data_IF_106481751075
#
_entry.id   IF_106481751075
#
_cell.length_a   1.000
_cell.length_b   1.000
_cell.length_c   1.000
_cell.angle_alpha   90.00
_cell.angle_beta   90.00
_cell.angle_gamma   90.00
#
_symmetry.space_group_name_H-M   'P 1'
#
loop_
_entity.id
_entity.type
_entity.pdbx_description
1 polymer ?
#
# COMPACT_ATOMS: atom_id res chain seq x y z
N UNK A 1 -17.58 -5.23 -5.01
CA UNK A 1 -15.81 -4.22 -4.57
C UNK A 1 -15.87 -3.69 -6.10
N UNK A 2 -16.19 -2.19 -6.08
CA UNK A 2 -16.48 -1.58 -7.82
C UNK A 2 -14.53 -1.71 -8.22
N UNK A 3 -13.99 -2.20 -9.27
CA UNK A 3 -13.02 -1.75 -9.62
C UNK A 3 -13.19 -0.62 -10.48
N UNK A 4 -13.79 0.06 -10.54
CA UNK A 4 -14.16 1.54 -11.05
C UNK A 4 -13.48 1.34 -12.43
N UNK A 5 -12.78 2.06 -13.21
CA UNK A 5 -11.80 2.05 -14.48
C UNK A 5 -11.20 1.53 -14.39
N UNK A 6 -10.32 0.51 -13.46
CA UNK A 6 -9.39 -0.34 -13.70
C UNK A 6 -9.15 -1.51 -14.66
N UNK A 7 -7.92 -1.39 -15.31
CA UNK A 7 -7.95 -2.23 -16.60
C UNK A 7 -6.91 -3.37 -16.17
N UNK A 8 -7.44 -4.63 -16.66
CA UNK A 8 -6.74 -5.47 -16.88
C UNK A 8 -5.98 -6.22 -18.03
N UNK A 9 -4.57 -5.55 -18.86
CA UNK A 9 -4.25 -6.32 -19.79
C UNK A 9 -3.03 -7.37 -19.33
N UNK A 10 -3.69 -8.49 -20.04
CA UNK A 10 -2.32 -9.68 -19.89
C UNK A 10 -1.64 -9.53 -21.17
N UNK A 11 -0.75 -9.73 -20.93
CA UNK A 11 0.58 -10.06 -22.05
C UNK A 11 -0.21 -11.44 -22.76
N UNK A 12 0.31 -10.80 -24.85
CA UNK A 12 -0.01 -12.33 -25.44
C UNK A 12 1.16 -12.60 -25.62
N UNK A 13 1.30 -13.97 -26.46
CA UNK A 13 2.57 -14.91 -27.11
C UNK A 13 2.84 -13.72 -27.99
N UNK A 14 4.27 -13.34 -27.55
CA UNK A 14 4.76 -12.25 -28.75
C UNK A 14 5.17 -11.45 -28.42
N UNK A 15 4.53 -10.64 -27.15
CA UNK A 15 5.12 -10.02 -26.20
C UNK A 15 6.29 -9.85 -25.94
N UNK A 16 7.26 -8.91 -25.74
CA UNK A 16 8.55 -9.12 -24.92
C UNK A 16 8.79 -9.56 -23.26
N UNK A 17 9.18 -10.81 -23.56
CA UNK A 17 9.41 -10.84 -21.74
C UNK A 17 10.11 -9.90 -20.97
N UNK A 18 9.48 -9.69 -19.86
CA UNK A 18 9.17 -8.47 -18.91
C UNK A 18 10.09 -9.42 -17.63
N UNK A 19 11.46 -9.25 -17.57
CA UNK A 19 12.03 -10.17 -16.27
C UNK A 19 13.23 -9.30 -15.56
N UNK A 20 13.12 -8.09 -15.77
CA UNK A 20 13.54 -7.12 -14.83
C UNK A 20 12.42 -6.01 -14.71
N UNK A 21 12.65 -5.15 -13.74
CA UNK A 21 12.07 -4.19 -13.45
C UNK A 21 12.31 -2.71 -14.16
N UNK A 22 13.22 -3.01 -15.09
CA UNK A 22 13.11 -1.62 -16.28
C UNK A 22 12.34 -2.32 -17.43
N UNK A 23 12.45 -3.53 -17.75
CA UNK A 23 11.05 -3.86 -18.90
C UNK A 23 10.16 -4.05 -18.58
N UNK A 24 9.63 -3.94 -17.44
CA UNK A 24 8.15 -3.82 -16.21
C UNK A 24 8.22 -2.16 -16.70
N UNK A 25 9.03 -1.21 -16.25
CA UNK A 25 8.90 0.19 -16.44
C UNK A 25 8.25 0.52 -18.07
N UNK A 26 9.27 0.27 -19.16
CA UNK A 26 8.85 0.23 -20.60
C UNK A 26 7.50 -0.26 -20.83
N UNK A 27 6.83 -1.66 -20.73
CA UNK A 27 6.06 -1.78 -20.79
C UNK A 27 4.98 -1.13 -19.81
N UNK A 28 5.20 -0.75 -18.96
CA UNK A 28 4.19 0.32 -18.58
C UNK A 28 3.72 1.59 -18.94
N UNK A 29 4.59 1.97 -19.45
CA UNK A 29 4.58 3.51 -19.87
C UNK A 29 4.45 3.07 -21.63
N UNK A 30 4.70 2.28 -22.57
CA UNK A 30 4.00 1.71 -23.57
C UNK A 30 2.65 1.52 -23.76
N UNK A 31 1.81 1.07 -22.44
CA UNK A 31 0.51 0.48 -21.91
C UNK A 31 -0.17 1.59 -21.67
N UNK A 32 0.42 2.55 -21.10
CA UNK A 32 0.71 3.39 -20.18
C UNK A 32 -0.32 2.83 -19.03
N UNK A 33 0.11 1.94 -18.27
CA UNK A 33 -0.48 1.05 -16.69
C UNK A 33 0.69 1.92 -15.88
N UNK A 34 -0.05 1.96 -14.85
CA UNK A 34 0.01 2.17 -13.61
C UNK A 34 0.96 1.33 -12.68
N UNK A 35 1.11 0.20 -13.10
CA UNK A 35 1.66 -1.20 -12.20
C UNK A 35 1.65 -2.06 -13.15
N UNK A 36 2.54 -3.31 -13.05
CA UNK A 36 2.57 -4.30 -14.01
C UNK A 36 3.09 -5.17 -12.60
N UNK A 37 2.58 -6.53 -12.63
CA UNK A 37 2.91 -7.54 -12.15
C UNK A 37 3.42 -8.26 -13.04
N UNK A 38 4.64 -8.66 -13.05
CA UNK A 38 5.60 -10.03 -13.71
C UNK A 38 6.16 -11.15 -13.11
N UNK A 39 6.72 -11.93 -13.47
CA UNK A 39 7.30 -12.82 -13.05
C UNK A 39 8.03 -14.26 -13.93
N UNK A 40 8.09 -14.72 -13.62
CA UNK A 40 9.05 -15.96 -14.09
C UNK A 40 8.11 -17.39 -13.41
N UNK A 41 8.17 -18.39 -14.65
CA UNK A 41 7.50 -19.81 -13.99
C UNK A 41 8.20 -20.57 -14.45
N UNK A 42 8.50 -21.21 -13.13
CA UNK A 42 9.45 -22.64 -13.47
C UNK A 42 8.69 -23.97 -13.39
N UNK A 43 8.71 -24.79 -14.19
CA UNK A 43 7.88 -26.41 -13.65
C UNK A 43 8.46 -26.75 -12.79
N UNK A 44 7.94 -27.28 -11.42
CA UNK A 44 8.65 -28.03 -10.73
C UNK A 44 7.97 -29.29 -10.04
N UNK A 45 8.23 -30.65 -10.43
CA UNK A 45 7.02 -31.52 -10.49
C UNK A 45 6.11 -31.41 -11.50
N UNK A 46 4.88 -31.81 -10.82
CA UNK A 46 3.75 -31.73 -11.42
C UNK A 46 3.26 -30.36 -11.35
N UNK A 47 3.59 -29.86 -10.61
CA UNK A 47 3.18 -28.02 -10.47
C UNK A 47 3.99 -26.76 -11.00
N UNK A 48 4.15 -25.59 -10.49
CA UNK A 48 5.05 -24.67 -11.15
C UNK A 48 5.19 -23.64 -9.84
N UNK A 49 6.10 -23.58 -9.71
CA UNK A 49 6.69 -22.70 -9.07
C UNK A 49 6.93 -20.96 -9.76
N UNK A 50 6.54 -19.68 -9.19
CA UNK A 50 6.25 -18.73 -9.70
C UNK A 50 6.45 -17.47 -9.17
N UNK A 51 8.06 -17.29 -9.96
CA UNK A 51 8.75 -16.03 -9.13
C UNK A 51 8.08 -14.63 -9.49
N UNK A 52 7.38 -13.61 -8.52
CA UNK A 52 6.95 -12.91 -8.84
C UNK A 52 7.50 -11.14 -8.32
N UNK A 53 7.06 -10.03 -9.15
CA UNK A 53 7.35 -8.96 -8.95
C UNK A 53 6.08 -7.97 -9.31
N UNK A 54 6.57 -6.81 -8.50
CA UNK A 54 5.47 -6.27 -8.83
C UNK A 54 6.28 -4.47 -9.23
N UNK A 55 5.96 -4.14 -10.16
CA UNK A 55 6.43 -2.71 -10.39
C UNK A 55 5.40 -1.65 -10.40
N UNK A 56 5.89 -0.75 -9.69
CA UNK A 56 5.12 0.69 -9.72
C UNK A 56 5.60 1.77 -10.76
N UNK A 57 5.29 2.38 -11.87
CA UNK A 57 5.77 3.00 -12.88
C UNK A 57 6.12 3.86 -12.41
N UNK A 58 7.17 4.43 -12.80
CA UNK A 58 7.56 6.07 -12.82
C UNK A 58 6.61 7.36 -12.69
N UNK A 59 7.14 8.46 -11.88
CA UNK A 59 6.62 9.24 -11.34
C UNK A 59 6.11 10.40 -12.78
N UNK A 60 6.91 10.03 -14.24
CA UNK A 60 6.80 10.70 -15.41
C UNK A 60 5.06 10.18 -15.60
N UNK A 61 4.91 8.43 -15.67
CA UNK A 61 3.93 7.96 -15.67
C UNK A 61 2.59 8.75 -14.70
N UNK A 62 3.08 8.58 -13.14
CA UNK A 62 2.06 9.32 -12.33
C UNK A 62 1.63 10.59 -12.52
N UNK A 63 2.70 11.91 -12.88
CA UNK A 63 2.11 13.02 -12.64
C UNK A 63 1.37 13.44 -13.68
N UNK A 64 0.43 12.75 -14.59
CA UNK A 64 -0.72 12.78 -15.59
C UNK A 64 -1.76 12.68 -14.12
N UNK A 65 -1.72 12.26 -12.67
CA UNK A 65 -2.93 12.59 -11.94
C UNK A 65 -1.84 12.37 -10.76
N UNK A 66 -2.64 13.63 -9.98
CA UNK A 66 -2.27 13.62 -8.61
C UNK A 66 -2.71 11.91 -7.55
N UNK A 67 -1.49 11.28 -7.38
CA UNK A 67 -1.51 9.70 -7.52
C UNK A 67 -1.36 9.83 -5.83
N UNK A 68 -3.01 9.08 -5.37
CA UNK A 68 -3.25 8.97 -3.87
C UNK A 68 -1.85 8.40 -3.19
N UNK A 69 -1.10 7.94 -3.95
CA UNK A 69 0.00 7.50 -3.20
C UNK A 69 1.22 8.63 -2.18
N UNK A 70 1.00 9.36 -2.93
CA UNK A 70 1.51 10.77 -2.17
C UNK A 70 0.73 11.11 -0.39
N UNK A 71 1.07 10.78 0.67
CA UNK A 71 0.49 11.64 1.57
C UNK A 71 1.03 13.00 2.04
N UNK A 72 0.30 14.20 2.08
CA UNK A 72 0.82 15.34 2.21
C UNK A 72 -0.09 15.90 3.83
N UNK A 73 0.76 15.97 4.28
CA UNK A 73 -0.43 17.20 5.57
C UNK A 73 0.17 18.14 5.93
N UNK A 74 -0.42 19.52 5.70
CA UNK A 74 -0.51 20.50 5.93
C UNK A 74 -0.52 21.29 7.48
N UNK A 75 0.37 21.82 8.23
CA UNK A 75 0.90 21.92 9.13
C UNK A 75 1.08 23.39 9.32
N UNK A 76 0.42 24.65 9.26
CA UNK A 76 0.76 26.32 9.40
C UNK A 76 1.15 26.43 7.51
N UNK A 77 2.27 26.93 7.67
CA UNK A 77 2.43 27.49 6.23
C UNK A 77 3.24 26.04 5.84
N UNK A 78 3.60 25.07 6.10
CA UNK A 78 4.43 23.95 5.91
C UNK A 78 3.55 22.84 5.43
N UNK A 79 4.08 22.31 3.92
CA UNK A 79 3.35 20.70 3.84
C UNK A 79 5.00 19.63 3.77
N UNK A 80 4.38 18.29 4.54
CA UNK A 80 5.79 17.39 4.79
C UNK A 80 4.57 16.63 3.73
N UNK A 81 5.54 16.09 2.71
CA UNK A 81 5.04 14.57 2.14
C UNK A 81 5.86 13.38 2.00
N UNK A 82 4.80 12.17 2.68
CA UNK A 82 5.39 11.06 2.31
C UNK A 82 5.12 10.43 1.37
N UNK A 83 6.16 9.90 0.47
CA UNK A 83 5.73 8.88 -0.71
C UNK A 83 6.11 7.21 -0.13
N UNK A 84 4.67 6.88 0.18
CA UNK A 84 4.56 5.47 0.04
C UNK A 84 3.34 4.90 -1.01
N UNK A 85 3.89 4.37 -1.81
CA UNK A 85 4.72 2.69 -1.93
C UNK A 85 6.04 3.09 -2.65
N UNK A 86 6.91 2.21 -2.59
CA UNK A 86 7.76 1.73 -3.25
C UNK A 86 7.78 2.04 -4.72
N UNK A 87 8.61 1.80 -5.54
CA UNK A 87 8.48 1.32 -7.47
C UNK A 87 8.84 0.14 -7.31
N UNK A 88 9.55 -0.77 -6.57
CA UNK A 88 9.68 -2.46 -6.85
C UNK A 88 9.17 -3.34 -5.95
N UNK A 89 9.05 -4.10 -5.98
CA UNK A 89 8.56 -5.32 -4.82
C UNK A 89 8.53 -6.94 -5.26
N UNK A 90 9.84 -7.12 -4.68
CA UNK A 90 9.94 -9.06 -4.94
C UNK A 90 8.93 -9.92 -4.04
N UNK A 91 8.13 -10.64 -4.52
CA UNK A 91 7.39 -11.45 -3.54
C UNK A 91 8.35 -12.79 -2.95
N UNK A 92 8.05 -13.67 -2.31
CA UNK A 92 8.20 -14.71 -1.36
C UNK A 92 7.88 -15.57 -3.39
N UNK A 93 8.63 -17.22 -3.54
CA UNK A 93 8.29 -18.02 -4.61
C UNK A 93 6.76 -18.37 -4.39
N UNK A 94 5.86 -18.29 -5.48
CA UNK A 94 4.56 -19.02 -4.87
C UNK A 94 4.68 -20.79 -5.85
N UNK A 95 4.06 -21.90 -5.29
CA UNK A 95 4.06 -22.97 -5.40
C UNK A 95 2.76 -23.24 -6.32
N UNK A 96 2.45 -22.89 -7.18
CA UNK A 96 1.25 -23.68 -8.11
C UNK A 96 0.79 -24.75 -8.08
N UNK A 97 -0.36 -25.40 -7.33
CA UNK A 97 -0.50 -26.88 -8.40
C UNK A 97 -0.81 -26.99 -9.50
N UNK A 98 -0.46 -28.29 -10.33
CA UNK A 98 -1.14 -28.58 -11.93
C UNK A 98 -1.90 -27.87 -11.96
N UNK A 99 -3.44 -28.40 -11.03
CA UNK A 99 -4.91 -27.82 -11.13
C UNK A 99 -5.03 -26.27 -11.63
N UNK A 100 -4.19 -25.45 -10.35
CA UNK A 100 -4.40 -24.12 -10.97
C UNK A 100 -4.13 -23.47 -12.01
N UNK A 101 -2.93 -24.52 -12.76
CA UNK A 101 -2.21 -23.78 -13.67
C UNK A 101 -2.82 -24.17 -15.00
N UNK A 102 -3.69 -25.44 -15.42
CA UNK A 102 -4.34 -25.77 -15.96
C UNK A 102 -5.56 -25.10 -15.94
N UNK A 103 -6.30 -24.80 -15.14
CA UNK A 103 -7.45 -23.55 -14.76
C UNK A 103 -6.92 -21.93 -15.27
N UNK A 104 -5.61 -21.81 -15.08
CA UNK A 104 -5.39 -20.41 -15.51
C UNK A 104 -4.76 -19.79 -16.33
N UNK A 105 -3.70 -21.28 -17.29
CA UNK A 105 -2.66 -20.72 -18.00
C UNK A 105 -3.12 -19.54 -19.12
N UNK A 106 -4.24 -19.61 -19.98
CA UNK A 106 -4.56 -18.43 -20.32
C UNK A 106 -5.49 -17.71 -20.05
N UNK A 107 -5.76 -16.60 -20.71
CA UNK A 107 -7.23 -15.88 -20.14
C UNK A 107 -8.57 -16.31 -21.16
N UNK A 108 -8.12 -17.44 -22.22
CA UNK A 108 -9.26 -18.07 -22.73
C UNK A 108 -9.50 -19.25 -21.85
N UNK A 109 -8.98 -19.71 -20.98
CA UNK A 109 -9.55 -20.60 -20.02
C UNK A 109 -10.77 -19.80 -19.09
N UNK A 110 -11.07 -18.87 -18.92
CA UNK A 110 -12.05 -17.77 -18.22
C UNK A 110 -13.11 -17.31 -19.39
N UNK A 111 -14.59 -18.23 -18.73
CA UNK A 111 -15.70 -17.66 -19.83
C UNK A 111 -16.39 -17.11 -19.12
N UNK A 112 -16.76 -16.39 -20.17
CA UNK A 112 -17.80 -15.11 -19.59
C UNK A 112 -19.32 -15.29 -19.51
N UNK A 113 -19.83 -15.51 -18.43
CA UNK A 113 -21.43 -16.07 -18.16
C UNK A 113 -22.18 -14.81 -17.89
N UNK A 114 -23.52 -15.11 -18.58
CA UNK A 114 -24.15 -14.05 -18.62
C UNK A 114 -24.82 -13.90 -16.88
N UNK A 115 -24.70 -14.23 -16.01
CA UNK A 115 -25.14 -14.50 -14.48
C UNK A 115 -24.14 -15.04 -13.86
N UNK A 116 -24.10 -15.23 -12.82
CA UNK A 116 -23.13 -15.54 -11.90
C UNK A 116 -23.34 -16.83 -11.11
N UNK A 117 -23.89 -18.18 -12.12
CA UNK A 117 -24.08 -19.48 -11.45
C UNK A 117 -22.56 -20.15 -12.67
N UNK A 118 -22.55 -21.75 -12.22
CA UNK A 118 -21.99 -22.38 -12.80
C UNK A 118 -23.19 -23.41 -12.57
N UNK A 119 -22.87 -24.48 -14.49
CA UNK A 119 -22.00 -24.17 -15.11
C UNK A 119 -22.32 -23.15 -16.29
N UNK A 120 -21.03 -22.32 -16.40
CA UNK A 120 -21.30 -21.11 -17.44
C UNK A 120 -20.92 -21.63 -19.13
N UNK A 121 -22.25 -21.16 -19.73
CA UNK A 121 -21.36 -22.00 -20.98
C UNK A 121 -20.98 -20.29 -22.07
N UNK A 122 -20.92 -19.05 -21.83
CA UNK A 122 -20.45 -18.53 -22.02
C UNK A 122 -19.10 -18.51 -23.19
N UNK A 123 -18.98 -17.74 -24.01
CA UNK A 123 -17.40 -17.22 -25.03
C UNK A 123 -16.41 -17.22 -23.91
N UNK A 124 -15.48 -17.83 -24.69
CA UNK A 124 -14.06 -17.91 -24.00
C UNK A 124 -13.63 -16.24 -24.09
N UNK A 125 -12.97 -16.31 -22.94
CA UNK A 125 -12.70 -14.57 -22.56
C UNK A 125 -11.29 -14.47 -23.58
N UNK A 126 -11.12 -13.17 -24.53
CA UNK A 126 -10.07 -13.13 -25.11
C UNK A 126 -9.79 -11.70 -25.61
N UNK A 127 -8.29 -11.15 -25.61
CA UNK A 127 -7.93 -10.40 -25.35
C UNK A 127 -7.93 -9.32 -23.90
N UNK A 128 -8.28 -8.12 -23.88
CA UNK A 128 -8.22 -7.41 -23.16
C UNK A 128 -9.08 -7.26 -22.17
N UNK A 129 -9.44 -7.38 -20.85
CA UNK A 129 -10.43 -6.76 -20.15
C UNK A 129 -10.63 -5.78 -19.24
N UNK A 130 -11.89 -4.91 -18.73
CA UNK A 130 -12.03 -3.78 -18.42
C UNK A 130 -12.67 -4.38 -16.81
N UNK A 131 -12.27 -4.44 -15.84
CA UNK A 131 -13.07 -5.22 -14.76
C UNK A 131 -14.38 -3.80 -14.40
N UNK A 132 -15.22 -4.49 -13.22
CA UNK A 132 -16.12 -3.24 -13.21
C UNK A 132 -16.53 -3.79 -11.83
N UNK A 133 -17.12 -4.79 -11.46
CA UNK A 133 -17.06 -5.04 -10.53
C UNK A 133 -17.02 -6.75 -9.29
N UNK A 134 -15.97 -6.73 -8.72
CA UNK A 134 -15.59 -7.91 -8.23
C UNK A 134 -17.00 -8.14 -7.13
N UNK A 135 -17.12 -9.84 -6.92
CA UNK A 135 -18.35 -9.89 -5.56
C UNK A 135 -17.90 -11.60 -5.73
N UNK A 136 -17.41 -11.55 -4.41
CA UNK A 136 -16.88 -13.21 -4.27
C UNK A 136 -15.71 -13.69 -5.27
N UNK A 137 -15.96 -15.08 -5.81
CA UNK A 137 -15.26 -15.66 -6.93
C UNK A 137 -15.84 -14.99 -8.34
N UNK A 138 -16.50 -14.16 -8.36
CA UNK A 138 -16.55 -13.55 -9.56
C UNK A 138 -16.63 -11.98 -9.90
N UNK A 139 -15.86 -11.71 -11.34
CA UNK A 139 -16.05 -10.48 -11.50
C UNK A 139 -16.96 -9.91 -12.76
N UNK A 140 -17.34 -9.07 -12.65
CA UNK A 140 -18.48 -8.37 -13.77
C UNK A 140 -17.22 -7.92 -14.92
N UNK A 141 -16.89 -8.23 -16.16
CA UNK A 141 -15.89 -7.11 -16.66
C UNK A 141 -16.56 -6.95 -18.11
N UNK A 142 -16.10 -5.95 -18.64
CA UNK A 142 -16.15 -5.46 -20.21
C UNK A 142 -15.40 -6.05 -20.87
N UNK A 143 -15.58 -6.69 -21.74
CA UNK A 143 -14.38 -7.02 -22.91
C UNK A 143 -14.34 -6.04 -23.46
N UNK A 144 -13.10 -5.64 -24.11
CA UNK A 144 -12.40 -4.70 -25.03
C UNK A 144 -13.11 -5.16 -26.59
N UNK A 145 -12.86 -6.41 -26.83
CA UNK A 145 -12.60 -6.34 -28.20
C UNK A 145 -14.10 -5.86 -29.06
N UNK A 146 -15.46 -6.13 -28.22
CA UNK A 146 -16.67 -6.47 -28.81
C UNK A 146 -17.52 -5.83 -27.62
N UNK A 147 -17.23 -5.08 -26.72
CA UNK A 147 -17.86 -4.55 -25.25
C UNK A 147 -19.15 -5.34 -24.38
N UNK A 148 -18.69 -6.96 -24.76
CA UNK A 148 -20.06 -7.37 -24.14
C UNK A 148 -19.07 -7.14 -22.79
N UNK A 149 -20.24 -7.64 -21.90
CA UNK A 149 -20.58 -7.02 -20.40
C UNK A 149 -21.07 -8.38 -19.92
N UNK A 150 -20.15 -9.30 -19.30
CA UNK A 150 -20.89 -10.06 -18.30
C UNK A 150 -19.68 -10.73 -16.80
N UNK A 151 -19.75 -11.83 -16.44
CA UNK A 151 -19.51 -12.29 -15.30
C UNK A 151 -18.40 -13.46 -15.44
N UNK A 152 -17.30 -13.09 -14.68
CA UNK A 152 -16.28 -14.22 -15.45
C UNK A 152 -15.91 -15.06 -13.78
N UNK A 153 -15.62 -15.80 -13.42
CA UNK A 153 -15.70 -16.97 -12.38
C UNK A 153 -14.30 -17.02 -12.18
N UNK A 154 -13.61 -16.73 -11.54
CA UNK A 154 -12.48 -16.71 -10.58
C UNK A 154 -12.15 -17.38 -8.95
N UNK A 155 -12.15 -18.41 -9.44
CA UNK A 155 -11.80 -18.99 -8.26
C UNK A 155 -10.63 -18.58 -7.01
N UNK A 156 -10.85 -18.62 -5.96
CA UNK A 156 -10.22 -18.62 -4.89
C UNK A 156 -8.75 -19.66 -4.72
N UNK A 157 -7.94 -18.88 -5.43
CA UNK A 157 -6.87 -19.94 -5.27
C UNK A 157 -6.55 -20.88 -3.86
N UNK A 158 -6.22 -22.05 -3.77
CA UNK A 158 -6.44 -22.95 -2.76
C UNK A 158 -5.23 -22.57 -1.54
N UNK A 159 -4.37 -21.77 -2.08
CA UNK A 159 -3.29 -20.99 -0.98
C UNK A 159 -3.64 -19.91 -1.65
N UNK A 160 -4.01 -18.91 -0.92
CA UNK A 160 -4.24 -17.25 -1.85
C UNK A 160 -2.46 -16.98 -1.15
N UNK A 161 -2.16 -16.43 -2.27
CA UNK A 161 -1.02 -16.18 -2.33
C UNK A 161 -0.36 -14.57 -1.93
N UNK A 162 0.23 -14.03 -1.08
CA UNK A 162 0.29 -12.57 -0.36
C UNK A 162 0.66 -12.01 -1.99
N UNK A 163 1.34 -12.05 -2.81
CA UNK A 163 0.68 -11.25 -4.25
C UNK A 163 0.00 -11.12 -4.61
N UNK A 164 -1.31 -11.76 -4.45
CA UNK A 164 -2.63 -11.25 -4.96
C UNK A 164 -3.03 -10.06 -3.69
N UNK A 165 -3.31 -10.55 -2.47
CA UNK A 165 -3.53 -9.56 -1.76
C UNK A 165 -2.67 -7.71 -1.44
N UNK A 166 -1.50 -8.44 -1.47
CA UNK A 166 -0.72 -6.71 -1.59
C UNK A 166 -0.82 -5.89 -2.80
N UNK A 167 -0.71 -6.83 -4.02
CA UNK A 167 -1.05 -6.05 -5.48
C UNK A 167 -2.43 -5.37 -4.76
N UNK A 168 -3.53 -6.24 -4.76
CA UNK A 168 -5.14 -5.46 -4.58
C UNK A 168 -5.27 -4.25 -3.61
N UNK A 169 -3.83 -4.43 -2.24
CA UNK A 169 -4.02 -3.30 -1.49
C UNK A 169 -3.15 -2.42 -2.06
N UNK A 170 -2.76 -2.50 -3.26
CA UNK A 170 -1.34 -1.56 -3.90
C UNK A 170 -2.61 -0.74 -4.63
N UNK A 171 -3.18 -1.65 -5.48
CA UNK A 171 -4.10 -1.15 -6.50
C UNK A 171 -5.47 -0.25 -5.20
N UNK A 172 -6.19 -0.30 -3.98
CA UNK A 172 -7.17 0.12 -3.40
C UNK A 172 -6.28 1.52 -3.21
N UNK A 173 -4.94 1.38 -2.75
CA UNK A 173 -4.38 2.47 -2.19
C UNK A 173 -3.73 3.39 -2.65
N UNK A 174 -3.56 3.39 -4.44
CA UNK A 174 -3.43 4.43 -5.11
C UNK A 174 -4.89 5.03 -5.52
N UNK A 175 -5.83 4.80 -5.84
CA UNK A 175 -7.19 4.88 -5.72
C UNK A 175 -7.85 5.62 -4.47
N UNK A 176 -7.08 5.66 -3.27
CA UNK A 176 -7.86 6.59 -2.24
C UNK A 176 -8.80 5.41 -1.33
N UNK A 177 -8.96 3.92 -2.05
CA UNK A 177 -9.71 3.28 -1.06
C UNK A 177 -8.98 3.26 -0.03
N UNK A 178 -8.47 3.00 1.25
CA UNK A 178 -7.75 3.08 1.98
C UNK A 178 -8.13 2.43 2.70
N UNK A 179 -9.75 2.15 3.20
CA UNK A 179 -10.37 1.53 4.28
C UNK A 179 -9.86 -0.23 3.51
N UNK A 180 -10.47 -0.59 2.70
CA UNK A 180 -9.80 -1.97 1.75
C UNK A 180 -8.40 -2.27 1.74
N UNK A 181 -7.73 -1.10 1.46
CA UNK A 181 -6.17 -1.10 1.17
C UNK A 181 -5.84 -1.57 2.73
N UNK A 182 -6.18 -1.04 3.90
CA UNK A 182 -5.66 -1.45 5.29
C UNK A 182 -6.08 -3.05 5.39
N UNK A 183 -7.11 -3.55 4.98
CA UNK A 183 -7.69 -4.61 4.87
C UNK A 183 -6.46 -5.86 3.92
N UNK A 184 -6.35 -5.03 2.77
CA UNK A 184 -5.47 -6.08 2.38
C UNK A 184 -4.24 -6.39 2.92
N UNK A 185 -3.71 -5.04 3.29
CA UNK A 185 -2.12 -5.14 3.64
C UNK A 185 -1.73 -5.54 5.10
N UNK A 186 -3.20 -5.41 5.94
CA UNK A 186 -2.93 -6.20 7.30
C UNK A 186 -2.54 -7.78 7.18
N UNK A 187 -3.47 -8.38 6.45
CA UNK A 187 -3.40 -9.54 5.78
C UNK A 187 -2.01 -9.73 5.49
N UNK A 188 -1.54 -9.35 4.51
CA UNK A 188 -0.31 -9.52 4.19
C UNK A 188 1.12 -9.15 5.17
N UNK A 189 0.85 -8.36 6.22
CA UNK A 189 1.42 -8.53 7.38
C UNK A 189 1.56 -9.56 8.31
N UNK A 190 0.08 -9.98 8.52
CA UNK A 190 -0.23 -11.03 9.43
C UNK A 190 0.30 -12.51 9.04
N UNK A 191 0.71 -12.63 7.13
CA UNK A 191 1.13 -13.87 7.11
C UNK A 191 2.40 -13.91 7.11
N UNK A 192 3.00 -15.48 7.51
CA UNK A 192 4.05 -15.84 7.97
C UNK A 192 4.49 -16.42 6.54
N UNK A 193 3.33 -16.59 5.66
CA UNK A 193 4.15 -17.30 4.45
C UNK A 193 4.84 -16.08 3.31
N UNK A 194 4.41 -14.48 4.13
CA UNK A 194 4.99 -13.52 3.51
C UNK A 194 6.50 -13.81 3.77
N UNK A 195 7.28 -13.18 2.70
CA UNK A 195 8.87 -12.88 2.99
C UNK A 195 8.77 -11.87 3.99
N UNK A 196 10.00 -11.52 4.79
CA UNK A 196 9.97 -10.22 5.94
C UNK A 196 9.76 -9.11 5.71
N UNK A 197 10.53 -9.44 4.31
CA UNK A 197 10.46 -7.36 3.80
C UNK A 197 9.48 -7.08 3.19
N UNK A 198 8.48 -7.83 2.58
CA UNK A 198 6.67 -7.44 1.98
C UNK A 198 6.24 -7.43 3.21
N UNK A 199 6.22 -8.13 4.37
CA UNK A 199 5.13 -7.98 5.56
C UNK A 199 5.88 -6.52 6.40
N UNK A 200 6.77 -6.17 6.17
CA UNK A 200 7.16 -5.03 6.91
C UNK A 200 6.77 -3.63 6.14
N UNK A 201 7.03 -3.78 4.86
CA UNK A 201 6.22 -2.66 3.95
C UNK A 201 4.51 -3.15 3.90
N UNK A 202 3.96 -4.24 3.83
CA UNK A 202 2.34 -4.23 4.20
C UNK A 202 1.98 -3.33 5.52
N UNK A 203 3.41 -3.98 6.60
CA UNK A 203 2.78 -3.33 8.11
C UNK A 203 3.10 -1.26 7.60
N UNK A 204 3.58 -1.14 7.03
CA UNK A 204 3.61 0.55 7.21
C UNK A 204 3.02 0.61 6.04
N UNK A 205 2.28 0.19 5.13
CA UNK A 205 1.19 0.47 4.13
C UNK A 205 -0.11 0.38 4.97
N UNK A 206 -0.48 -0.31 5.45
CA UNK A 206 -1.48 -0.79 6.70
C UNK A 206 -1.70 0.47 7.51
N UNK A 207 -0.31 0.85 8.40
CA UNK A 207 -0.78 2.45 9.09
C UNK A 207 -0.84 3.58 8.07
N UNK A 208 -0.25 3.53 7.19
CA UNK A 208 -0.90 4.70 6.07
C UNK A 208 -2.08 4.58 5.69
N UNK A 209 -2.91 3.27 5.07
CA UNK A 209 -3.77 3.44 4.93
C UNK A 209 -4.79 3.66 6.47
N UNK A 210 -4.83 2.89 7.27
CA UNK A 210 -5.83 3.42 8.33
C UNK A 210 -5.64 4.99 8.94
N UNK A 211 -4.37 5.55 8.69
CA UNK A 211 -3.87 6.91 9.16
C UNK A 211 -5.27 7.68 8.31
N UNK A 212 -4.93 7.25 6.88
CA UNK A 212 -5.95 7.86 6.25
C UNK A 212 -7.59 7.71 5.83
N UNK A 213 -8.09 7.15 6.23
CA UNK A 213 -9.34 6.60 6.53
C UNK A 213 -9.85 6.66 7.82
N UNK A 214 -9.29 8.28 8.28
CA UNK A 214 -9.99 8.53 9.32
C UNK A 214 -10.06 7.45 10.72
N UNK A 215 -9.10 6.13 10.48
CA UNK A 215 -9.29 5.18 11.84
C UNK A 215 -8.56 5.69 12.86
N UNK A 216 -9.16 5.27 14.51
CA UNK A 216 -8.79 5.22 15.38
C UNK A 216 -7.31 4.29 16.14
N UNK A 217 -7.63 3.46 15.16
CA UNK A 217 -6.77 2.10 15.37
C UNK A 217 -5.15 2.13 15.41
N UNK A 218 -5.02 3.35 14.42
CA UNK A 218 -3.17 3.22 14.29
C UNK A 218 -2.52 2.98 15.82
N UNK A 219 -2.69 3.38 16.62
CA UNK A 219 -1.90 3.07 18.15
C UNK A 219 -2.19 1.04 18.31
N UNK A 220 -2.95 0.56 18.42
CA UNK A 220 -3.01 -0.79 18.14
C UNK A 220 -2.77 -1.73 17.36
N UNK A 221 -2.52 -0.96 15.66
CA UNK A 221 -1.59 -1.91 14.48
C UNK A 221 0.00 -1.68 14.72
N UNK A 222 0.41 -0.05 15.27
CA UNK A 222 1.79 0.02 15.44
C UNK A 222 2.01 -0.80 16.89
N UNK A 223 1.20 -1.09 18.11
CA UNK A 223 1.68 -2.37 19.22
C UNK A 223 1.89 -3.84 18.90
N UNK A 224 0.77 -3.98 17.70
CA UNK A 224 0.69 -5.33 17.06
C UNK A 224 2.34 -5.98 16.19
N UNK A 225 2.34 -4.63 15.14
CA UNK A 225 3.74 -4.68 14.48
C UNK A 225 4.91 -4.90 15.59
N UNK A 226 4.90 -3.98 16.47
CA UNK A 226 6.62 -4.12 17.23
C UNK A 226 6.31 -5.68 17.99
N UNK A 227 5.40 -6.19 18.05
CA UNK A 227 5.70 -7.45 18.97
C UNK A 227 5.89 -8.50 17.51
N UNK A 228 5.89 -8.34 16.61
CA UNK A 228 6.17 -8.95 15.22
C UNK A 228 7.49 -8.69 14.88
N UNK A 229 8.24 -7.83 15.63
CA UNK A 229 9.81 -7.31 14.77
C UNK A 229 9.60 -6.89 13.45
N UNK A 230 8.23 -6.24 12.96
CA UNK A 230 8.40 -5.74 11.77
C UNK A 230 8.47 -4.02 11.46
N UNK A 231 9.49 -3.98 12.61
CA UNK A 231 9.88 -2.25 12.56
C UNK A 231 10.90 -1.95 11.47
N UNK A 232 10.21 -0.83 10.53
CA UNK A 232 10.88 -0.48 9.46
C UNK A 232 10.88 1.49 9.39
N UNK A 233 12.08 1.66 9.09
CA UNK A 233 11.94 3.17 8.65
C UNK A 233 10.44 4.06 8.13
N UNK A 234 10.10 3.09 7.23
CA UNK A 234 8.80 3.37 6.82
C UNK A 234 7.71 3.34 7.96
N UNK A 235 7.16 2.37 8.64
CA UNK A 235 6.27 2.19 9.42
C UNK A 235 6.28 3.37 10.66
N UNK A 236 7.81 3.54 10.91
CA UNK A 236 7.81 4.70 11.55
C UNK A 236 7.87 6.23 11.11
N UNK A 237 7.96 6.35 9.98
CA UNK A 237 7.95 7.32 8.77
C UNK A 237 5.99 7.78 9.03
N UNK A 238 5.57 6.86 8.37
CA UNK A 238 3.97 6.28 8.64
C UNK A 238 3.51 7.04 9.87
N UNK A 239 3.78 6.32 10.88
CA UNK A 239 3.18 6.79 12.36
C UNK A 239 3.74 8.21 12.90
N UNK A 240 4.70 8.87 12.54
CA UNK A 240 4.87 10.02 12.49
C UNK A 240 3.90 10.99 11.72
N UNK A 241 3.92 10.39 10.54
CA UNK A 241 2.88 11.36 9.40
C UNK A 241 1.16 11.40 10.32
N UNK A 242 0.87 10.22 11.01
CA UNK A 242 -0.46 10.03 11.74
C UNK A 242 -0.60 10.53 12.99
N UNK A 243 0.58 10.83 13.99
CA UNK A 243 0.42 11.45 14.73
C UNK A 243 0.48 13.20 14.66
N UNK A 244 1.49 13.52 13.58
CA UNK A 244 1.43 14.97 13.60
C UNK A 244 0.05 15.38 12.89
N UNK A 245 -1.14 14.70 12.16
CA UNK A 245 -1.78 14.74 11.35
C UNK A 245 -2.90 14.88 12.52
N UNK A 246 -2.99 13.93 13.27
CA UNK A 246 -4.04 13.86 14.58
C UNK A 246 -3.52 14.97 15.73
N UNK A 247 -2.10 15.15 16.00
CA UNK A 247 -1.66 16.67 16.90
C UNK A 247 -2.60 17.84 16.08
N UNK A 248 -2.85 17.62 14.72
CA UNK A 248 -3.12 19.06 14.16
C UNK A 248 -4.78 19.42 14.10
N UNK A 249 -5.54 17.98 14.01
CA UNK A 249 -6.62 18.36 14.22
C UNK A 249 -7.55 18.15 15.66
N UNK A 250 -6.52 17.76 16.60
CA UNK A 250 -6.92 18.52 18.03
C UNK A 250 -6.61 19.42 18.34
N UNK A 251 -5.72 20.09 17.62
CA UNK A 251 -5.27 21.67 18.13
C UNK A 251 -6.33 22.68 17.19
N UNK A 252 -6.64 21.66 16.58
CA UNK A 252 -7.96 22.77 15.49
C UNK A 252 -8.85 22.52 16.15
N UNK A 253 -9.60 21.78 16.37
CA UNK A 253 -10.66 21.41 17.17
C UNK A 253 -10.89 22.16 19.11
N UNK A 254 -9.17 22.40 18.82
CA UNK A 254 -9.33 23.25 20.53
C UNK A 254 -9.47 24.71 20.22
N UNK A 255 -9.56 25.00 19.07
CA UNK A 255 -9.37 25.93 18.38
C UNK A 255 -10.77 26.54 17.97
N UNK A 256 -11.87 25.94 17.81
CA UNK A 256 -13.33 26.06 17.78
C UNK A 256 -13.58 26.89 18.74
N UNK A 257 -14.46 28.07 18.10
CA UNK A 257 -15.23 28.87 19.43
C UNK A 257 -16.18 27.65 20.27
N UNK A 258 -16.10 27.95 21.16
CA UNK A 258 -17.69 27.42 21.88
C UNK A 258 -18.77 28.06 21.99
N UNK A 259 -19.59 27.17 21.33
CA UNK A 259 -21.11 27.46 20.87
C UNK A 259 -21.81 27.04 22.24
N UNK A 260 -22.29 27.61 23.43
CA UNK A 260 -22.87 27.06 24.10
C UNK A 260 -22.02 26.97 25.80
N UNK A 261 -23.01 26.26 26.90
CA UNK A 261 -22.51 26.08 28.08
C UNK A 261 -21.76 24.79 27.79
N UNK A 262 -21.47 23.84 26.96
CA UNK A 262 -20.37 22.66 27.05
C UNK A 262 -19.10 22.80 27.76
N UNK A 263 -18.59 22.45 28.54
CA UNK A 263 -17.23 22.07 28.88
C UNK A 263 -16.08 22.08 27.31
N UNK A 264 -15.31 23.04 27.35
CA UNK A 264 -14.44 22.00 26.49
C UNK A 264 -13.46 21.19 26.83
N UNK A 265 -13.60 20.15 25.82
CA UNK A 265 -12.94 18.69 26.31
C UNK A 265 -11.17 18.95 26.58
N UNK A 266 -10.37 18.49 27.40
CA UNK A 266 -9.36 18.87 27.57
C UNK A 266 -8.20 18.60 26.85
N UNK A 267 -8.28 19.27 25.62
CA UNK A 267 -7.57 19.07 24.43
C UNK A 267 -6.27 19.36 24.22
N UNK A 268 -5.73 20.03 25.13
CA UNK A 268 -4.01 20.37 25.36
C UNK A 268 -3.84 18.92 25.99
N UNK A 269 -3.96 18.63 26.96
CA UNK A 269 -3.29 16.93 26.72
C UNK A 269 -3.43 15.85 26.04
N UNK A 270 -4.31 16.27 25.14
CA UNK A 270 -4.15 15.18 24.00
C UNK A 270 -3.64 15.51 22.58
N UNK A 271 -3.11 16.92 22.59
CA UNK A 271 -2.52 16.90 21.75
C UNK A 271 -1.25 16.94 22.21
N UNK A 272 -0.61 17.24 23.17
CA UNK A 272 0.86 17.18 24.06
C UNK A 272 1.08 15.84 23.69
N UNK A 273 0.23 14.11 24.51
CA UNK A 273 0.70 13.19 23.68
C UNK A 273 -0.02 12.68 22.10
N UNK A 274 0.00 13.15 21.02
CA UNK A 274 -0.07 13.12 19.85
C UNK A 274 1.70 13.44 19.35
N UNK A 275 1.72 15.08 20.00
CA UNK A 275 3.28 15.33 19.58
C UNK A 275 4.13 14.79 20.29
N UNK A 276 3.94 14.09 21.46
CA UNK A 276 5.20 13.55 21.70
C UNK A 276 5.22 12.11 21.30
N UNK A 277 4.18 11.15 20.64
CA UNK A 277 4.08 10.50 19.97
C UNK A 277 4.64 10.43 18.36
N UNK A 278 4.33 11.37 17.98
CA UNK A 278 5.34 11.92 16.38
C UNK A 278 6.66 12.13 16.97
N UNK A 279 6.93 12.70 18.03
CA UNK A 279 8.75 12.99 18.38
C UNK A 279 8.95 12.05 18.79
N UNK A 280 8.57 10.61 19.18
CA UNK A 280 8.84 9.35 19.80
C UNK A 280 9.52 8.81 18.31
N UNK A 281 8.66 8.33 17.37
CA UNK A 281 8.62 7.78 16.30
C UNK A 281 9.75 8.59 15.21
N UNK A 282 9.70 9.90 15.58
CA UNK A 282 10.52 10.33 14.43
C UNK A 282 12.11 10.33 14.92
N UNK A 283 11.98 10.06 16.44
CA UNK A 283 14.23 9.67 16.78
C UNK A 283 14.30 7.93 16.08
N UNK A 284 13.19 7.23 16.10
CA UNK A 284 13.41 6.09 15.74
C UNK A 284 13.73 6.04 14.11
N UNK A 285 13.50 7.09 13.04
CA UNK A 285 14.16 7.47 11.86
C UNK A 285 14.89 8.18 11.74
N UNK A 286 15.33 9.37 12.31
CA UNK A 286 16.05 10.12 12.67
C UNK A 286 17.76 9.75 12.35
N UNK A 287 17.88 8.16 12.83
CA UNK A 287 18.95 7.53 13.06
C UNK A 287 19.50 6.62 11.69
N UNK A 288 18.55 6.63 11.13
CA UNK A 288 18.40 6.04 9.13
C UNK A 288 18.50 6.72 8.47
N UNK A 289 18.03 8.39 8.52
CA UNK A 289 18.01 9.10 7.35
C UNK A 289 19.17 9.79 7.51
N UNK A 290 19.47 10.41 6.30
CA UNK A 290 20.71 11.68 6.32
C UNK A 290 20.26 13.08 7.11
N UNK A 291 21.11 13.80 7.12
CA UNK A 291 20.90 14.83 7.80
C UNK A 291 20.08 16.05 7.13
N UNK A 292 20.37 15.64 5.80
CA UNK A 292 20.16 16.63 4.49
C UNK A 292 18.73 16.20 3.72
N UNK A 293 18.01 14.91 4.50
CA UNK A 293 16.70 14.75 3.86
C UNK A 293 15.44 15.09 4.14
N UNK A 294 15.05 15.51 2.88
CA UNK A 294 13.52 16.66 3.16
C UNK A 294 13.06 16.71 4.24
N UNK A 295 12.39 15.29 4.31
CA UNK A 295 10.82 14.73 5.04
C UNK A 295 11.70 15.35 6.38
N UNK A 296 13.10 15.08 6.55
CA UNK A 296 13.57 14.70 8.51
C UNK A 296 13.72 16.15 8.68
N UNK A 297 13.84 16.80 7.77
CA UNK A 297 14.22 18.63 7.78
C UNK A 297 12.56 19.30 8.07
N UNK A 298 11.71 18.75 7.58
CA UNK A 298 10.82 19.17 7.72
C UNK A 298 10.04 18.64 9.01
N UNK A 299 9.88 17.19 9.69
CA UNK A 299 9.80 17.01 10.43
C UNK A 299 10.20 17.75 12.15
N UNK A 300 11.63 17.85 11.97
CA UNK A 300 12.26 18.87 12.95
C UNK A 300 11.88 20.45 13.07
N UNK A 301 11.89 20.67 11.52
CA UNK A 301 11.44 21.83 11.92
C UNK A 301 9.57 21.87 12.74
N UNK A 302 8.97 21.37 12.38
CA UNK A 302 7.61 21.17 12.97
C UNK A 302 7.92 21.33 14.71
N UNK A 303 8.48 19.83 14.74
CA UNK A 303 8.49 19.91 16.25
C UNK A 303 9.68 20.65 17.33
N UNK A 304 10.37 21.35 16.47
CA UNK A 304 10.96 22.91 16.83
C UNK A 304 9.91 23.92 17.37
N UNK A 305 8.84 24.18 16.09
CA UNK A 305 8.08 25.76 16.21
C UNK A 305 7.14 25.07 16.98
N UNK A 306 6.99 24.28 17.67
CA UNK A 306 6.10 23.85 18.62
C UNK A 306 6.31 24.41 20.29
N UNK A 307 7.81 24.66 20.32
CA UNK A 307 8.49 24.55 21.54
C UNK A 307 8.48 23.47 22.53
N UNK A 308 8.57 22.32 21.66
CA UNK A 308 8.12 21.27 22.27
C UNK A 308 9.56 20.94 22.61
N UNK A 309 9.52 21.00 23.95
CA UNK A 309 10.76 20.63 25.07
C UNK A 309 10.67 19.29 25.40
N UNK A 310 11.35 18.43 24.70
CA UNK A 310 11.10 17.01 24.92
C UNK A 310 11.18 16.77 25.97
N UNK A 311 10.54 15.51 26.89
CA UNK A 311 10.67 15.59 28.55
C UNK A 311 12.11 15.38 28.87
N UNK A 312 12.44 15.20 30.36
CA UNK A 312 14.06 15.03 30.52
C UNK A 312 14.46 13.42 29.91
N UNK A 313 13.20 12.80 30.04
CA UNK A 313 14.02 11.13 29.39
C UNK A 313 13.76 11.16 27.79
N UNK A 314 13.53 12.51 27.22
CA UNK A 314 13.42 12.50 25.98
C UNK A 314 14.80 13.27 25.01
N UNK A 315 16.09 13.14 25.98
CA UNK A 315 17.15 14.39 25.16
C UNK A 315 17.68 12.43 24.86
N UNK A 316 18.18 12.74 22.96
CA UNK A 316 18.70 12.39 22.41
C UNK A 316 20.22 11.82 22.80
N UNK A 317 20.63 10.58 23.23
CA UNK A 317 22.26 10.55 23.45
C UNK A 317 22.69 11.30 22.21
N UNK A 318 23.28 12.67 22.92
CA UNK A 318 24.44 12.76 22.13
C UNK A 318 25.65 12.09 21.94
N UNK A 319 25.68 11.61 20.69
CA UNK A 319 26.82 11.11 20.26
C UNK A 319 27.93 11.46 20.22
N UNK A 320 28.44 11.15 21.48
CA UNK A 320 30.07 11.71 21.91
C UNK A 320 31.20 11.40 20.85
N UNK A 321 31.25 11.90 19.70
CA UNK A 321 32.08 12.21 18.83
C UNK A 321 33.29 12.01 19.69
N UNK A 322 33.74 10.63 19.86
CA UNK A 322 35.24 9.96 20.33
C UNK A 322 35.67 10.69 18.86
N UNK A 323 36.51 11.65 19.33
CA UNK A 323 37.63 11.74 18.53
C UNK A 323 38.62 10.27 18.16
N UNK A 324 38.67 9.33 17.40
CA UNK A 324 39.75 8.41 16.85
C UNK A 324 41.22 9.05 17.13
N UNK A 325 41.98 8.11 17.88
CA UNK A 325 43.08 8.34 18.18
C UNK A 325 43.86 8.21 16.82
#
# INVERSE_FOLDING_TARGET
MSFGSATAIWSHPGDPTVSTAQAADDVAERLAAQMVLWGVAHRYGDGVVVDMNLTIADEAVRRRRPSAAEWSIQIEDRRLSLMLPEGVYSFAPVVLSQRSVQTYSSPSALQLCQARRLPCRGPRVEGGMEAKLHDGPWSRVKLKRNDQIGWIYVPPLENRPDPADFTSGMVCYYRGDFIRAAEFFERVAASPASGELIRSEAAALHIAALARSAGDDVPNALLRYRGQNLESLKLHQAAVMYYLARWRALALEAARPVIGDQPSPPAGLLSDEALGAAAHHFRATAAYLDRDDPWRKGVERILRSQNFAPPLWFRLPQRNSASSP
#
